data_IF_607894587683
#
_entry.id   IF_607894587683
#
_cell.length_a   1.000
_cell.length_b   1.000
_cell.length_c   1.000
_cell.angle_alpha   90.00
_cell.angle_beta   90.00
_cell.angle_gamma   90.00
#
_symmetry.space_group_name_H-M   'P 1'
#
loop_
_entity.id
_entity.type
_entity.pdbx_description
1 polymer ?
#
# COMPACT_ATOMS: atom_id res chain seq x y z
N UNK A 1 9.20 -19.87 -8.95
CA UNK A 1 7.61 -19.38 -9.52
C UNK A 1 7.89 -18.25 -10.16
N UNK A 2 6.90 -17.86 -10.83
CA UNK A 2 6.54 -17.10 -11.64
C UNK A 2 5.82 -16.10 -11.08
N UNK A 3 5.86 -14.60 -10.96
CA UNK A 3 5.11 -13.92 -10.30
C UNK A 3 4.17 -13.76 -10.92
N UNK A 4 3.23 -14.18 -12.06
CA UNK A 4 2.26 -14.16 -12.98
C UNK A 4 1.41 -15.52 -12.75
N UNK A 5 1.87 -16.17 -11.62
CA UNK A 5 1.09 -17.54 -11.29
C UNK A 5 0.81 -17.34 -9.75
N UNK A 6 2.00 -16.88 -9.26
CA UNK A 6 1.77 -16.59 -7.85
C UNK A 6 0.06 -15.27 -7.32
N UNK A 7 0.04 -14.69 -8.44
CA UNK A 7 -0.77 -13.52 -8.39
C UNK A 7 -0.82 -12.27 -7.06
N UNK A 8 -1.92 -11.48 -7.07
CA UNK A 8 -1.53 -10.31 -6.40
C UNK A 8 -1.69 -10.67 -5.14
N UNK A 9 -2.50 -10.90 -4.37
CA UNK A 9 -2.86 -11.67 -2.99
C UNK A 9 -1.64 -12.92 -2.47
N UNK A 10 -1.27 -13.95 -3.51
CA UNK A 10 0.09 -14.74 -3.31
C UNK A 10 1.34 -14.01 -2.90
N UNK A 11 1.23 -13.17 -3.67
CA UNK A 11 2.54 -11.88 -3.35
C UNK A 11 2.68 -11.52 -2.23
N UNK A 12 1.82 -10.66 -1.79
CA UNK A 12 1.09 -9.95 -0.49
C UNK A 12 1.74 -11.09 0.39
N UNK A 13 0.95 -11.83 0.33
CA UNK A 13 1.05 -13.62 1.40
C UNK A 13 2.76 -14.04 1.73
N UNK A 14 3.33 -13.62 0.11
CA UNK A 14 4.69 -14.72 0.48
C UNK A 14 5.39 -13.43 1.17
N UNK A 15 5.78 -12.33 0.83
CA UNK A 15 5.94 -11.67 1.20
C UNK A 15 5.82 -10.76 2.94
N UNK A 16 4.80 -10.93 3.69
CA UNK A 16 4.07 -10.77 4.63
C UNK A 16 4.99 -12.07 5.52
N UNK A 17 5.21 -13.10 5.05
CA UNK A 17 5.48 -14.65 6.06
C UNK A 17 6.73 -14.06 6.30
N UNK A 18 7.73 -13.43 5.99
CA UNK A 18 8.86 -13.40 6.45
C UNK A 18 8.96 -12.05 7.73
N UNK A 19 7.74 -11.29 7.18
CA UNK A 19 8.25 -9.94 8.36
C UNK A 19 7.71 -10.40 9.64
N UNK A 20 8.67 -9.70 10.74
CA UNK A 20 8.64 -9.63 12.06
C UNK A 20 8.11 -8.17 12.55
N UNK A 21 6.92 -8.11 13.74
CA UNK A 21 5.96 -7.37 14.31
C UNK A 21 7.34 -7.12 15.68
N UNK A 22 7.85 -6.19 16.11
CA UNK A 22 8.53 -5.67 17.09
C UNK A 22 7.88 -4.85 17.59
N UNK A 23 6.63 -4.06 17.27
CA UNK A 23 6.32 -3.48 18.08
C UNK A 23 4.78 -3.71 18.36
N UNK A 24 4.26 -3.83 19.84
CA UNK A 24 2.99 -4.49 20.38
C UNK A 24 1.87 -3.68 19.84
N UNK A 25 2.02 -2.11 19.98
CA UNK A 25 0.96 -1.33 19.27
C UNK A 25 0.66 -1.37 17.59
N UNK A 26 1.16 -1.87 17.10
CA UNK A 26 0.70 -2.84 15.71
C UNK A 26 -0.29 -3.60 15.94
N UNK A 27 -1.41 -2.96 15.81
CA UNK A 27 -2.87 -4.01 15.79
C UNK A 27 -2.94 -4.29 14.34
N UNK A 28 -2.44 -4.15 13.34
CA UNK A 28 -2.57 -4.87 12.36
C UNK A 28 -1.18 -4.74 11.13
N UNK A 29 -0.47 -5.57 11.08
CA UNK A 29 0.46 -5.70 10.13
C UNK A 29 0.28 -5.52 8.37
N UNK A 30 1.10 -6.28 7.55
CA UNK A 30 1.06 -6.25 6.75
C UNK A 30 -0.52 -6.87 5.92
N UNK A 31 -0.97 -6.27 4.78
CA UNK A 31 -2.01 -6.60 4.32
C UNK A 31 -2.43 -5.76 2.84
N UNK A 32 -3.88 -5.92 2.72
CA UNK A 32 -4.00 -5.33 1.65
C UNK A 32 -4.49 -3.69 1.39
N UNK A 33 -5.11 -3.71 2.16
CA UNK A 33 -5.72 -1.81 2.65
C UNK A 33 -4.84 -1.13 2.96
N UNK A 34 -4.61 -1.68 4.73
CA UNK A 34 -4.14 -0.81 5.41
C UNK A 34 -3.12 -1.38 6.76
N UNK A 35 -2.15 -0.97 7.44
CA UNK A 35 -1.72 -1.29 8.87
C UNK A 35 -2.60 -0.60 9.20
N UNK A 36 -2.55 -0.77 11.13
CA UNK A 36 -3.16 -0.01 12.10
C UNK A 36 -2.49 -0.10 12.84
N UNK A 37 -2.16 0.81 13.56
CA UNK A 37 -0.76 1.23 15.00
C UNK A 37 -1.46 1.69 16.48
N UNK A 38 -2.05 1.63 16.99
CA UNK A 38 -2.42 1.83 18.39
C UNK A 38 -1.97 2.90 18.80
N UNK A 39 -2.44 4.42 18.93
CA UNK A 39 -1.63 5.41 19.16
C UNK A 39 -1.84 5.94 20.87
N UNK A 40 -2.42 4.86 21.77
CA UNK A 40 -2.92 5.01 23.05
C UNK A 40 -4.27 6.00 23.20
N UNK A 41 -5.12 5.73 23.93
CA UNK A 41 -6.05 6.78 24.40
C UNK A 41 -7.18 6.73 23.54
N UNK A 42 -7.50 5.34 22.97
CA UNK A 42 -8.76 4.61 22.24
C UNK A 42 -8.49 5.42 20.66
N UNK A 43 -7.12 6.08 20.17
CA UNK A 43 -6.68 6.43 18.91
C UNK A 43 -5.86 5.13 18.22
N UNK A 44 -6.13 5.38 16.91
CA UNK A 44 -5.52 4.56 15.89
C UNK A 44 -4.74 5.70 15.00
N UNK A 45 -3.94 5.25 14.50
CA UNK A 45 -3.23 5.41 12.74
C UNK A 45 -2.88 4.26 11.96
N UNK A 46 -4.30 4.46 10.96
CA UNK A 46 -3.94 3.95 9.80
C UNK A 46 -2.57 4.02 8.61
N UNK A 47 -2.35 3.52 8.12
CA UNK A 47 -1.41 3.36 7.13
C UNK A 47 -1.44 2.64 5.60
N UNK A 48 -2.17 3.65 4.71
CA UNK A 48 -1.72 3.15 3.40
C UNK A 48 -1.16 3.41 2.67
N UNK A 49 -0.62 2.77 1.21
CA UNK A 49 0.30 3.67 0.18
C UNK A 49 0.17 2.82 -0.40
N UNK A 50 -0.13 3.52 -1.70
CA UNK A 50 -0.20 3.43 -3.17
C UNK A 50 0.92 3.86 -4.41
N UNK A 51 1.19 3.54 -5.32
CA UNK A 51 1.98 3.67 -6.12
C UNK A 51 1.35 3.93 -7.68
N UNK A 52 1.82 4.87 -8.49
CA UNK A 52 1.50 5.30 -9.96
C UNK A 52 2.59 5.24 -10.63
N UNK A 53 2.58 4.40 -11.65
CA UNK A 53 3.41 3.76 -12.48
C UNK A 53 2.95 4.48 -13.92
N UNK A 54 3.64 5.26 -14.74
CA UNK A 54 3.68 5.79 -15.79
C UNK A 54 3.71 4.55 -17.15
N UNK A 55 2.98 4.62 -17.96
CA UNK A 55 2.07 3.27 -18.57
C UNK A 55 1.11 2.97 -18.34
N UNK A 56 1.04 2.57 -16.91
CA UNK A 56 -0.01 1.73 -16.58
C UNK A 56 -1.15 2.45 -15.78
N UNK A 57 -0.97 3.40 -14.93
CA UNK A 57 -2.11 4.74 -13.97
C UNK A 57 -1.73 6.13 -14.71
N UNK A 58 -1.07 6.33 -15.67
CA UNK A 58 -0.94 7.71 -16.01
C UNK A 58 -0.04 7.50 -17.62
N UNK A 59 -0.21 8.75 -17.77
CA UNK A 59 1.05 9.34 -19.08
C UNK A 59 0.98 10.82 -19.35
N UNK A 60 2.63 10.92 -19.27
CA UNK A 60 2.26 11.98 -18.95
C UNK A 60 2.01 13.02 -20.71
N UNK A 61 2.23 12.42 -21.70
CA UNK A 61 1.91 13.17 -22.87
C UNK A 61 0.30 13.51 -22.55
N UNK A 62 -0.79 13.14 -21.60
CA UNK A 62 -2.06 13.19 -21.56
C UNK A 62 -2.52 13.85 -20.46
N UNK A 63 -1.22 13.45 -19.15
CA UNK A 63 -1.66 13.73 -17.61
C UNK A 63 -0.70 14.59 -17.68
N UNK A 64 -1.13 16.39 -17.47
CA UNK A 64 -0.68 17.73 -16.66
C UNK A 64 -0.26 16.50 -14.95
N UNK A 65 1.06 17.28 -15.23
CA UNK A 65 1.77 17.08 -13.41
C UNK A 65 0.50 17.66 -12.79
N UNK A 66 -0.30 18.90 -12.43
CA UNK A 66 -1.25 18.77 -11.14
C UNK A 66 -2.64 17.92 -11.39
N UNK A 67 -2.62 17.42 -12.50
CA UNK A 67 -3.46 16.54 -12.42
C UNK A 67 -3.05 14.95 -11.75
N UNK A 68 -1.55 14.81 -12.15
CA UNK A 68 -0.97 13.54 -11.51
C UNK A 68 -0.87 13.78 -10.36
N UNK A 69 -0.77 14.81 -9.57
CA UNK A 69 -0.65 15.21 -7.83
C UNK A 69 -1.89 14.98 -7.56
N UNK A 70 -3.25 15.55 -7.94
CA UNK A 70 -4.44 15.31 -7.86
C UNK A 70 -4.70 13.90 -8.14
N UNK A 71 -4.55 13.00 -8.62
CA UNK A 71 -4.78 11.85 -8.70
C UNK A 71 -3.78 11.01 -7.71
N UNK A 72 -2.75 11.38 -7.36
CA UNK A 72 -1.58 10.50 -6.36
C UNK A 72 -2.39 10.59 -5.20
N UNK A 73 -3.19 12.11 -4.80
CA UNK A 73 -4.05 12.25 -3.16
C UNK A 73 -5.37 11.29 -3.32
N UNK A 74 -5.64 11.47 -4.30
CA UNK A 74 -7.37 10.48 -4.66
C UNK A 74 -7.28 9.45 -4.14
N UNK A 75 -5.95 8.63 -4.70
CA UNK A 75 -5.84 7.14 -4.81
C UNK A 75 -5.74 6.78 -3.47
N UNK A 76 -5.15 7.17 -2.30
CA UNK A 76 -5.26 6.73 -1.02
C UNK A 76 -6.37 7.60 -0.09
#
# INVERSE_FOLDING_TARGET
>A
MELKQLGEFGLISHLAKDVQIYHPETLKGIGDDAAVIDNGEGNVTIISKDMLLEGIHFDLHYTPLKHLGYKAIAVN
#
